data_IF_845736222858
#
_entry.id   IF_845736222858
#
_cell.length_a   1.000
_cell.length_b   1.000
_cell.length_c   1.000
_cell.angle_alpha   90.00
_cell.angle_beta   90.00
_cell.angle_gamma   90.00
#
_symmetry.space_group_name_H-M   'P 1'
#
loop_
_entity.id
_entity.type
_entity.pdbx_description
1 polymer ?
#
# COMPACT_ATOMS: atom_id res chain seq x y z
N UNK A 1 0.26 -20.55 5.13
CA UNK A 1 -0.97 -21.37 4.67
C UNK A 1 -0.40 -22.67 5.40
N UNK A 2 -1.78 -23.36 5.61
CA UNK A 2 -1.93 -24.45 6.42
C UNK A 2 -1.65 -25.72 4.86
N UNK A 3 -0.77 -26.70 5.21
CA UNK A 3 -1.44 -27.64 4.66
C UNK A 3 -2.14 -28.83 4.91
N UNK A 4 -2.46 -28.84 5.99
CA UNK A 4 -3.65 -29.95 6.39
C UNK A 4 -4.48 -29.66 7.74
N UNK A 5 -6.14 -29.11 6.94
CA UNK A 5 -6.12 -29.15 5.48
C UNK A 5 -5.53 -27.67 4.76
N UNK A 6 -5.25 -27.74 3.32
CA UNK A 6 -4.85 -26.70 2.59
C UNK A 6 -5.53 -25.84 2.63
N UNK A 7 -5.23 -24.09 3.19
CA UNK A 7 -5.87 -23.17 3.90
C UNK A 7 -4.77 -21.69 3.49
N UNK A 8 -5.07 -21.08 2.61
CA UNK A 8 -4.28 -19.93 2.30
C UNK A 8 -5.20 -18.74 3.39
N UNK A 9 -4.11 -17.83 3.84
CA UNK A 9 -4.76 -16.66 4.59
C UNK A 9 -3.84 -15.64 4.03
N UNK A 10 -4.54 -14.47 4.16
CA UNK A 10 -4.10 -13.31 3.21
C UNK A 10 -4.61 -12.24 3.60
N UNK A 11 -3.45 -10.98 3.59
CA UNK A 11 -3.95 -9.65 3.39
C UNK A 11 -3.88 -8.76 2.13
N UNK A 12 -4.65 -8.30 2.02
CA UNK A 12 -4.98 -8.30 1.18
C UNK A 12 -5.29 -6.45 1.18
N UNK A 13 -4.55 -5.35 0.70
CA UNK A 13 -4.78 -4.25 0.76
C UNK A 13 -4.79 -3.24 -0.60
N UNK A 14 -6.19 -3.14 -0.96
CA UNK A 14 -6.76 -2.95 -2.20
C UNK A 14 -6.14 -1.17 -2.27
N UNK A 15 -5.72 -0.72 -1.39
CA UNK A 15 -4.86 1.11 -1.33
C UNK A 15 -4.25 1.48 -0.30
N UNK A 16 -2.98 2.12 -1.09
CA UNK A 16 -2.17 2.34 0.15
C UNK A 16 -2.54 3.96 0.44
N UNK A 17 -3.50 4.76 0.61
CA UNK A 17 -4.06 6.00 0.58
C UNK A 17 -3.54 5.73 2.64
N UNK A 18 -4.13 4.81 3.53
CA UNK A 18 -4.30 4.94 4.62
C UNK A 18 -2.85 4.77 5.21
N UNK A 19 -1.45 4.21 4.01
CA UNK A 19 -0.40 3.94 4.83
C UNK A 19 0.95 5.28 4.87
N UNK A 20 1.58 5.50 5.62
CA UNK A 20 2.47 6.29 5.51
C UNK A 20 3.86 5.80 4.64
N UNK A 21 4.50 7.40 4.24
CA UNK A 21 5.65 7.28 3.29
C UNK A 21 5.54 7.39 1.87
N UNK A 22 3.93 7.13 1.69
CA UNK A 22 3.71 6.52 0.13
C UNK A 22 3.80 5.37 -0.47
N UNK A 23 3.75 4.92 -1.96
CA UNK A 23 3.91 3.66 -2.30
C UNK A 23 4.92 3.12 -2.38
N UNK A 24 5.79 3.61 -2.29
CA UNK A 24 7.42 3.30 -2.34
C UNK A 24 8.09 3.00 -0.99
N UNK A 25 7.59 3.32 0.14
CA UNK A 25 7.79 3.16 1.39
C UNK A 25 7.91 1.80 1.49
N UNK A 26 9.10 0.91 1.88
CA UNK A 26 9.06 -0.51 2.62
C UNK A 26 8.52 -0.65 3.99
N UNK A 27 7.87 -1.60 4.33
CA UNK A 27 7.41 -2.16 5.54
C UNK A 27 7.77 -3.72 5.58
N UNK A 28 7.28 -4.13 6.90
CA UNK A 28 7.45 -5.48 6.92
C UNK A 28 5.98 -6.05 7.02
N UNK A 29 6.14 -7.11 6.16
CA UNK A 29 4.74 -7.71 5.83
C UNK A 29 4.07 -8.89 7.03
N UNK A 30 5.42 -9.65 7.49
CA UNK A 30 5.06 -10.90 8.34
C UNK A 30 6.10 -10.39 9.63
N UNK A 31 6.08 -11.09 10.64
CA UNK A 31 6.91 -11.32 12.15
C UNK A 31 7.49 -12.83 11.57
N UNK A 32 8.14 -12.74 12.97
CA UNK A 32 8.60 -14.38 13.55
C UNK A 32 7.66 -15.16 13.48
N UNK A 33 7.49 -16.19 13.23
CA UNK A 33 6.33 -17.12 12.95
C UNK A 33 5.42 -17.25 12.07
N UNK A 34 4.43 -17.46 11.69
CA UNK A 34 3.01 -17.39 10.90
C UNK A 34 2.09 -16.22 11.41
N UNK A 35 2.51 -14.91 11.52
CA UNK A 35 2.33 -13.69 11.75
C UNK A 35 2.31 -12.86 10.85
N UNK A 36 1.24 -12.61 9.77
CA UNK A 36 1.26 -11.17 9.01
C UNK A 36 1.07 -9.85 9.66
N UNK A 37 1.66 -9.01 9.40
CA UNK A 37 1.51 -7.70 9.63
C UNK A 37 0.84 -6.65 8.85
N UNK A 38 0.01 -6.04 9.55
CA UNK A 38 -0.77 -4.49 9.23
C UNK A 38 -0.44 -3.41 9.45
N UNK A 39 1.06 -3.12 8.35
CA UNK A 39 1.89 -1.95 9.07
C UNK A 39 0.80 -0.99 8.10
N UNK A 40 0.34 -0.14 8.87
CA UNK A 40 -0.24 1.16 8.25
C UNK A 40 0.65 2.49 8.46
N UNK A 41 1.20 2.41 9.77
CA UNK A 41 2.25 3.54 10.13
C UNK A 41 3.22 2.94 10.75
N UNK A 42 4.93 3.30 10.42
CA UNK A 42 5.81 2.81 10.98
C UNK A 42 7.19 3.79 10.46
N UNK A 43 8.06 3.84 11.83
CA UNK A 43 9.74 4.10 11.44
C UNK A 43 10.31 2.97 10.77
N UNK A 44 9.70 2.10 10.17
CA UNK A 44 10.49 0.96 9.75
C UNK A 44 11.14 1.30 8.47
N UNK A 45 12.61 1.03 8.42
CA UNK A 45 13.44 1.64 6.77
C UNK A 45 13.13 3.35 6.44
N UNK A 46 12.63 3.99 7.28
CA UNK A 46 12.71 6.02 7.05
C UNK A 46 13.29 6.33 8.15
N UNK A 47 13.29 5.54 9.62
CA UNK A 47 13.73 7.09 10.93
C UNK A 47 12.56 7.44 11.36
N UNK A 48 13.21 8.18 12.11
CA UNK A 48 12.09 9.38 12.90
C UNK A 48 11.07 10.73 12.08
N UNK A 49 11.48 10.45 10.74
CA UNK A 49 11.15 11.66 9.74
C UNK A 49 9.87 10.80 9.33
N UNK A 50 9.48 9.16 8.94
CA UNK A 50 8.05 8.71 9.03
C UNK A 50 7.33 8.77 10.14
N UNK A 51 8.05 8.91 11.72
CA UNK A 51 7.19 9.16 12.82
C UNK A 51 6.39 9.94 13.01
N UNK A 52 4.55 9.96 12.97
CA UNK A 52 3.90 11.06 13.34
C UNK A 52 4.80 12.23 14.29
N UNK A 53 5.13 13.07 14.64
CA UNK A 53 5.40 14.47 15.58
C UNK A 53 4.08 14.99 16.21
N UNK A 54 3.02 15.18 16.73
CA UNK A 54 2.36 15.88 17.23
C UNK A 54 2.70 16.50 18.55
N UNK A 55 2.42 17.97 18.21
CA UNK A 55 2.50 18.99 19.54
C UNK A 55 1.36 18.64 20.52
N UNK A 56 1.82 19.34 21.98
CA UNK A 56 0.76 19.06 22.93
C UNK A 56 -0.66 19.71 22.78
N UNK A 57 -1.53 19.57 22.88
CA UNK A 57 -3.11 19.77 22.08
C UNK A 57 -3.28 19.57 20.98
N UNK A 58 -2.29 19.15 20.00
CA UNK A 58 -2.70 19.15 18.35
C UNK A 58 -4.14 17.85 18.42
N UNK A 59 -4.85 18.27 17.63
CA UNK A 59 -6.06 17.23 17.19
C UNK A 59 -5.61 17.06 15.86
N UNK A 60 -5.41 15.75 15.73
CA UNK A 60 -5.32 14.71 14.47
C UNK A 60 -6.49 13.54 14.44
N UNK A 61 -6.90 13.36 13.19
CA UNK A 61 -7.41 12.15 13.02
C UNK A 61 -7.43 11.55 11.71
N UNK A 62 -7.57 10.10 11.74
CA UNK A 62 -6.85 9.69 10.27
C UNK A 62 -7.45 8.32 10.52
N UNK A 63 -8.25 8.04 9.27
CA UNK A 63 -9.23 6.64 8.68
C UNK A 63 -7.76 5.58 8.90
N UNK A 64 -7.88 4.29 9.69
CA UNK A 64 -6.96 3.35 8.70
C UNK A 64 -7.54 1.81 8.39
N UNK A 65 -7.54 1.37 7.28
CA UNK A 65 -8.37 0.60 6.50
C UNK A 65 -9.77 1.18 5.83
N UNK A 66 -10.53 0.63 5.63
CA UNK A 66 -10.57 -0.87 6.14
C UNK A 66 -9.62 -1.79 5.48
N UNK A 67 -9.40 -3.16 6.38
CA UNK A 67 -8.26 -4.41 6.53
C UNK A 67 -8.98 -5.16 5.90
N UNK A 68 -8.60 -5.89 4.20
CA UNK A 68 -9.56 -6.94 3.96
C UNK A 68 -8.15 -8.71 4.48
N UNK A 69 -9.35 -9.21 4.91
CA UNK A 69 -8.88 -10.68 5.40
C UNK A 69 -8.75 -11.60 4.39
N UNK A 70 -8.85 -12.46 3.57
CA UNK A 70 -9.30 -13.12 2.57
C UNK A 70 -8.33 -14.50 2.92
N UNK A 71 -9.44 -15.50 3.14
CA UNK A 71 -9.32 -17.14 3.51
C UNK A 71 -9.91 -18.10 2.41
N UNK A 72 -8.82 -18.71 1.50
CA UNK A 72 -9.48 -19.82 0.57
C UNK A 72 -8.43 -21.43 1.01
N UNK A 73 -9.37 -21.68 0.19
CA UNK A 73 -8.64 -23.37 0.44
C UNK A 73 -9.07 -24.29 -0.77
N UNK A 74 -8.05 -25.48 -1.03
CA UNK A 74 -8.58 -26.05 -2.00
C UNK A 74 -8.51 -27.49 -1.49
N UNK A 75 -9.66 -28.18 -2.33
CA UNK A 75 -9.64 -30.29 -2.03
C UNK A 75 -9.10 -31.03 -2.38
N UNK A 76 -7.96 -30.39 -3.41
CA UNK A 76 -6.85 -31.31 -4.03
C UNK A 76 -5.56 -30.07 -3.10
N UNK A 77 -5.36 -30.85 -2.66
CA UNK A 77 -3.87 -30.02 -1.69
C UNK A 77 -2.46 -30.58 -3.36
N UNK A 78 -2.86 -29.96 -4.30
CA UNK A 78 -1.94 -30.76 -5.12
C UNK A 78 -0.69 -29.32 -5.80
N UNK A 79 -1.68 -28.62 -5.59
CA UNK A 79 -0.71 -27.27 -5.64
C UNK A 79 -0.87 -26.28 -4.94
N UNK A 80 -0.26 -25.72 -4.11
CA UNK A 80 -0.55 -24.33 -3.14
C UNK A 80 -0.72 -22.99 -3.98
N UNK A 81 0.14 -22.93 -5.24
CA UNK A 81 0.11 -21.77 -5.81
C UNK A 81 -0.89 -21.65 -6.09
N UNK A 82 -2.44 -22.46 -6.78
CA UNK A 82 -3.83 -21.83 -6.63
C UNK A 82 -4.15 -21.61 -6.08
N UNK A 83 -3.88 -21.54 -4.51
CA UNK A 83 -4.26 -20.78 -3.36
C UNK A 83 -3.48 -19.23 -3.35
N UNK A 84 -2.49 -19.10 -4.09
CA UNK A 84 -2.24 -17.68 -4.08
C UNK A 84 -2.90 -16.74 -5.63
N UNK A 85 -3.10 -17.70 -6.50
CA UNK A 85 -3.32 -17.17 -7.75
C UNK A 85 -4.79 -16.65 -7.59
N UNK A 86 -5.56 -17.60 -6.48
CA UNK A 86 -6.95 -17.05 -6.05
C UNK A 86 -6.99 -16.00 -5.34
N UNK A 87 -6.16 -15.50 -4.23
CA UNK A 87 -5.62 -14.89 -3.73
C UNK A 87 -5.33 -13.08 -4.55
N UNK A 88 -4.60 -13.58 -5.42
CA UNK A 88 -4.16 -12.44 -6.54
C UNK A 88 -5.55 -11.92 -7.47
N UNK A 89 -5.98 -12.86 -7.82
CA UNK A 89 -7.83 -12.46 -8.33
C UNK A 89 -8.11 -11.96 -7.12
N UNK A 90 -8.80 -12.26 -6.17
CA UNK A 90 -9.59 -10.82 -4.81
C UNK A 90 -8.56 -9.88 -4.70
N UNK A 91 -7.46 -10.03 -5.08
CA UNK A 91 -6.70 -8.45 -4.74
C UNK A 91 -7.08 -7.39 -5.64
N UNK A 92 -7.37 -7.82 -7.30
CA UNK A 92 -7.63 -6.69 -8.24
C UNK A 92 -9.37 -6.81 -8.27
N UNK A 93 -10.09 -7.49 -7.58
CA UNK A 93 -11.61 -7.60 -7.29
C UNK A 93 -11.50 -6.47 -6.21
N UNK A 94 -10.82 -6.31 -5.31
CA UNK A 94 -10.68 -5.39 -3.58
C UNK A 94 -10.34 -4.04 -4.12
N UNK A 95 -9.18 -4.27 -5.25
CA UNK A 95 -8.63 -2.73 -5.74
C UNK A 95 -9.52 -2.02 -6.82
N UNK A 96 -10.79 -2.72 -7.40
CA UNK A 96 -11.77 -2.04 -7.90
C UNK A 96 -13.03 -1.75 -7.42
N UNK A 97 -12.96 -2.07 -6.03
CA UNK A 97 -13.94 -1.77 -5.25
C UNK A 97 -13.67 -0.94 -4.24
N UNK A 98 -12.61 -0.44 -3.76
CA UNK A 98 -12.04 0.51 -3.65
C UNK A 98 -12.37 1.84 -3.52
N UNK A 99 -12.94 3.18 -3.13
CA UNK A 99 -13.52 2.82 -1.59
C UNK A 99 -14.06 2.14 -1.52
N UNK A 100 -14.70 1.67 -0.43
CA UNK A 100 -15.92 1.08 0.30
C UNK A 100 -16.81 1.54 0.63
N UNK A 101 -18.18 1.18 0.17
CA UNK A 101 -19.43 2.17 0.18
C UNK A 101 -19.98 1.75 1.81
N UNK A 102 -19.66 0.39 1.79
CA UNK A 102 -19.88 -0.29 3.46
C UNK A 102 -19.16 0.51 4.53
N UNK A 103 -18.55 1.38 4.15
CA UNK A 103 -17.53 1.91 5.66
C UNK A 103 -18.45 3.17 6.03
N UNK A 104 -19.18 2.99 6.87
CA UNK A 104 -20.43 3.90 7.74
C UNK A 104 -19.58 5.36 8.30
N UNK A 105 -18.37 5.59 8.30
CA UNK A 105 -17.92 6.52 9.19
C UNK A 105 -18.33 8.17 8.23
N UNK A 106 -18.12 8.98 8.99
CA UNK A 106 -17.95 10.12 8.45
C UNK A 106 -16.57 10.55 8.44
N UNK A 107 -15.77 10.11 9.23
CA UNK A 107 -14.69 9.98 8.76
C UNK A 107 -13.47 9.47 7.14
N UNK A 108 -14.66 8.39 6.69
CA UNK A 108 -14.21 7.49 5.51
C UNK A 108 -15.07 7.87 4.60
N UNK A 109 -13.62 8.75 3.94
CA UNK A 109 -14.06 9.35 2.29
C UNK A 109 -14.45 8.28 1.48
N UNK A 110 -15.44 8.62 1.33
CA UNK A 110 -16.50 7.82 0.08
C UNK A 110 -16.01 8.42 -1.84
N UNK A 111 -15.86 7.08 -2.43
CA UNK A 111 -15.95 7.29 -3.89
C UNK A 111 -16.25 8.67 -4.37
N UNK A 112 -17.70 9.72 -4.44
CA UNK A 112 -18.33 10.50 -4.44
C UNK A 112 -17.49 11.95 -3.82
N UNK A 113 -17.12 11.20 -3.08
CA UNK A 113 -16.09 12.55 -2.33
C UNK A 113 -14.49 12.77 -2.06
N UNK A 114 -14.61 11.87 -3.49
CA UNK A 114 -12.76 11.88 -3.78
C UNK A 114 -12.57 12.62 -4.96
N UNK A 115 -11.47 13.29 -5.13
CA UNK A 115 -11.09 14.04 -6.55
C UNK A 115 -9.75 13.44 -6.81
N UNK A 116 -9.67 13.13 -8.04
CA UNK A 116 -8.44 12.87 -9.08
C UNK A 116 -7.59 14.02 -9.54
N UNK A 117 -6.78 14.20 -9.49
CA UNK A 117 -5.82 15.43 -9.99
C UNK A 117 -4.75 13.62 -10.73
N UNK A 118 -4.46 14.22 -11.88
CA UNK A 118 -3.43 13.25 -12.76
C UNK A 118 -2.49 14.44 -13.27
N UNK A 119 -1.01 13.78 -13.60
CA UNK A 119 0.23 15.05 -14.56
C UNK A 119 1.03 13.97 -14.86
N UNK A 120 2.11 14.55 -15.22
CA UNK A 120 3.36 14.30 -15.50
C UNK A 120 4.59 14.91 -14.85
N UNK A 121 5.33 14.57 -13.67
CA UNK A 121 6.25 15.23 -13.23
C UNK A 121 7.55 14.69 -14.20
N UNK A 122 8.20 16.08 -14.75
CA UNK A 122 9.80 16.48 -15.53
C UNK A 122 10.99 16.74 -14.72
N UNK A 123 11.64 15.62 -14.01
CA UNK A 123 13.00 15.84 -13.19
C UNK A 123 13.60 16.12 -14.14
N UNK A 124 14.63 17.45 -14.02
CA UNK A 124 15.95 17.40 -14.62
C UNK A 124 16.52 17.33 -13.35
N UNK A 125 17.65 16.17 -14.34
CA UNK A 125 18.89 15.79 -12.96
C UNK A 125 20.24 16.58 -13.69
N UNK A 126 20.68 17.75 -12.94
CA UNK A 126 21.79 18.19 -12.80
C UNK A 126 22.90 18.22 -12.07
N UNK A 127 22.72 16.76 -12.32
CA UNK A 127 24.44 16.02 -12.27
C UNK A 127 25.49 16.79 -12.24
N UNK A 128 25.99 18.12 -11.72
CA UNK A 128 27.41 18.58 -11.47
C UNK A 128 28.49 17.63 -10.61
N UNK A 129 28.29 16.12 -10.73
CA UNK A 129 28.83 14.80 -9.72
C UNK A 129 29.74 15.28 -11.02
N UNK A 130 31.37 15.65 -10.08
CA UNK A 130 32.39 15.57 -10.60
C UNK A 130 33.10 15.25 -12.18
N UNK A 131 34.01 16.15 -12.88
CA UNK A 131 34.81 15.24 -14.12
C UNK A 131 35.17 13.94 -13.54
N UNK A 132 34.76 13.27 -14.53
CA UNK A 132 35.15 12.82 -15.82
C UNK A 132 34.33 11.84 -16.30
N UNK A 133 33.61 12.23 -17.49
CA UNK A 133 32.46 11.03 -18.67
C UNK A 133 31.45 11.05 -18.00
N UNK A 134 30.24 11.46 -17.99
CA UNK A 134 29.22 11.25 -19.05
C UNK A 134 28.54 12.52 -18.95
N UNK A 135 28.11 13.00 -20.13
CA UNK A 135 26.70 14.48 -19.93
C UNK A 135 25.48 13.79 -20.26
N UNK A 136 24.76 12.90 -19.32
CA UNK A 136 23.22 13.01 -19.78
C UNK A 136 22.91 13.28 -18.56
N UNK A 137 21.62 14.22 -19.22
CA UNK A 137 20.63 15.18 -18.65
C UNK A 137 19.96 14.30 -18.76
N UNK A 138 19.80 13.04 -17.70
CA UNK A 138 18.61 11.85 -18.04
C UNK A 138 17.02 12.65 -17.94
N UNK A 139 16.13 13.17 -18.66
CA UNK A 139 14.86 13.13 -18.66
C UNK A 139 13.90 12.28 -17.98
N UNK A 140 13.85 12.46 -16.79
CA UNK A 140 13.03 10.99 -15.93
C UNK A 140 11.47 11.88 -15.85
N UNK A 141 10.57 11.31 -16.48
CA UNK A 141 9.46 11.51 -16.32
C UNK A 141 8.52 10.79 -15.74
N UNK A 142 7.80 11.24 -14.30
CA UNK A 142 6.79 10.03 -14.10
C UNK A 142 5.32 10.07 -14.26
N UNK A 143 4.22 9.74 -14.47
CA UNK A 143 2.82 10.10 -14.32
C UNK A 143 2.81 9.57 -12.89
N UNK A 144 1.92 10.69 -12.49
CA UNK A 144 1.07 10.47 -10.97
C UNK A 144 -0.22 10.40 -11.22
N UNK A 145 -1.00 9.89 -10.36
CA UNK A 145 -2.54 9.89 -10.17
C UNK A 145 -2.70 10.41 -8.49
N UNK A 146 -2.84 11.43 -7.98
CA UNK A 146 -3.15 11.47 -6.47
C UNK A 146 -4.93 11.63 -6.47
N UNK A 147 -5.21 11.04 -5.27
CA UNK A 147 -6.68 11.36 -4.81
C UNK A 147 -6.99 12.28 -3.50
N UNK A 148 -7.52 12.58 -3.45
CA UNK A 148 -7.57 13.92 -2.92
C UNK A 148 -9.31 13.65 -2.12
N UNK A 149 -9.29 14.26 -1.05
CA UNK A 149 -10.32 14.88 -0.31
C UNK A 149 -11.39 15.69 0.18
#
# INVERSE_FOLDING_TARGET
MSFDPPIGFWLITPSDEFRTGGPLKQNLTSHVGPTILVMSLSAHYAGDDLSPKFTNGEYWKKVHGPIFMYLNSSWDASDPTMLWEDAKVQMMIEKGNWSYCFALSEDFQKTEQRGCVSGRLICWSNTNLDSQNMPCISRRSKIFHLIFF
#
